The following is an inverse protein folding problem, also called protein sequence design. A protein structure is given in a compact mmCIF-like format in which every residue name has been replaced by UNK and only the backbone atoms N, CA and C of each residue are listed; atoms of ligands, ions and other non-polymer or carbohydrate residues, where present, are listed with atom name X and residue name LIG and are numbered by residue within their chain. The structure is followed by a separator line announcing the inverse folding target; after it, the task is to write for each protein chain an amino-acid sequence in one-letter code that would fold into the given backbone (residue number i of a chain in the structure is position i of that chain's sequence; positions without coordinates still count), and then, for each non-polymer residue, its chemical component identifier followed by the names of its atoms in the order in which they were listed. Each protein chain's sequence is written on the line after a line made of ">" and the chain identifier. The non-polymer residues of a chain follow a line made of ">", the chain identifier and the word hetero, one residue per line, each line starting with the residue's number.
data_IF_236906380437
#
_entry.id   IF_236906380437
#
_cell.length_a   1.000
_cell.length_b   1.000
_cell.length_c   1.000
_cell.angle_alpha   90.00
_cell.angle_beta   90.00
_cell.angle_gamma   90.00
#
_symmetry.space_group_name_H-M   'P 1'
#
loop_
_entity.id
_entity.type
_entity.pdbx_description
1 polymer ?
#
# COMPACT_ATOMS: atom_id res chain seq x y z
N UNK A 1 -9.39 0.83 30.19
CA UNK A 1 -9.00 1.48 29.29
C UNK A 1 -7.46 1.24 29.32
N UNK A 2 -6.91 2.15 29.96
CA UNK A 2 -5.61 2.68 30.23
C UNK A 2 -4.89 1.35 30.35
N UNK A 3 -4.67 0.27 31.05
CA UNK A 3 -4.35 -0.73 31.04
C UNK A 3 -4.66 -1.41 30.01
N UNK A 4 -5.11 -1.64 28.99
CA UNK A 4 -5.42 -2.53 28.10
C UNK A 4 -4.53 -1.87 26.90
N UNK A 5 -4.20 0.19 26.51
CA UNK A 5 -3.63 0.76 25.70
C UNK A 5 -2.09 -0.02 26.42
N UNK A 6 -2.00 0.29 27.60
CA UNK A 6 -0.32 -0.36 27.93
C UNK A 6 -0.10 -1.80 27.50
N UNK A 7 -0.96 -2.52 27.85
CA UNK A 7 -0.85 -3.61 27.19
C UNK A 7 -0.59 -3.66 25.90
N UNK A 8 -1.28 -2.74 24.48
CA UNK A 8 -0.73 -2.95 23.49
C UNK A 8 0.08 -2.51 23.15
N UNK A 9 1.13 -1.64 23.96
CA UNK A 9 2.19 -1.07 23.52
C UNK A 9 3.48 -1.91 24.47
N UNK A 10 3.21 -2.61 25.42
CA UNK A 10 4.20 -3.88 25.67
C UNK A 10 4.46 -5.45 25.28
N UNK A 11 2.88 -5.56 24.71
CA UNK A 11 2.46 -7.12 24.23
C UNK A 11 3.86 -7.14 23.14
N UNK A 12 4.34 -8.71 23.21
CA UNK A 12 5.19 -9.42 22.13
C UNK A 12 4.59 -9.31 20.92
N UNK A 13 4.98 -8.74 19.64
CA UNK A 13 4.74 -9.17 18.67
C UNK A 13 4.84 -10.52 17.86
N UNK A 14 3.95 -11.55 17.17
CA UNK A 14 3.96 -12.74 17.09
C UNK A 14 5.15 -13.04 15.90
N UNK A 15 6.23 -11.97 15.36
CA UNK A 15 6.35 -12.46 14.32
C UNK A 15 7.99 -12.15 14.97
N UNK A 16 9.03 -13.34 15.09
CA UNK A 16 9.71 -13.44 16.02
C UNK A 16 10.86 -13.04 15.38
N UNK A 17 10.99 -11.99 14.33
CA UNK A 17 12.02 -11.33 13.26
C UNK A 17 12.58 -9.69 14.05
N UNK A 18 11.45 -9.26 14.86
CA UNK A 18 11.22 -7.72 15.48
C UNK A 18 11.53 -7.82 16.87
N UNK A 19 13.01 -7.20 17.42
CA UNK A 19 13.21 -6.71 18.59
C UNK A 19 12.39 -5.42 18.96
N UNK A 20 11.18 -5.53 18.23
CA UNK A 20 10.21 -4.29 19.03
C UNK A 20 9.13 -4.59 19.57
N UNK A 21 9.35 -3.94 20.93
CA UNK A 21 7.70 -4.57 22.04
C UNK A 21 6.95 -3.76 21.27
N UNK A 22 5.46 -4.10 21.30
CA UNK A 22 4.56 -3.13 20.97
C UNK A 22 4.18 -2.91 20.06
N UNK A 23 2.39 -2.70 19.56
CA UNK A 23 2.37 -2.48 18.00
C UNK A 23 2.31 -0.72 17.77
N UNK A 24 2.47 -0.40 16.88
CA UNK A 24 2.08 0.88 16.45
C UNK A 24 1.05 1.56 16.75
N UNK A 25 1.89 3.07 17.01
CA UNK A 25 0.80 4.16 17.63
C UNK A 25 -0.28 3.99 16.64
N UNK A 26 -0.72 3.88 15.42
CA UNK A 26 -1.35 3.65 14.25
C UNK A 26 -2.71 2.66 14.51
N UNK A 27 -1.82 1.48 14.93
CA UNK A 27 -2.68 0.07 15.32
C UNK A 27 -3.56 0.40 16.80
N UNK A 28 -3.22 1.08 17.70
CA UNK A 28 -3.49 1.66 18.73
C UNK A 28 -4.69 2.58 18.72
N UNK A 29 -4.50 3.62 17.87
CA UNK A 29 -5.44 4.07 17.41
C UNK A 29 -6.55 3.95 16.93
N UNK A 30 -5.96 2.71 15.78
CA UNK A 30 -7.17 1.60 15.00
C UNK A 30 -8.01 1.18 15.94
N UNK A 31 -7.89 0.57 17.00
CA UNK A 31 -7.71 -0.47 18.22
C UNK A 31 -8.90 -0.01 18.73
N UNK A 32 -8.88 1.63 19.26
CA UNK A 32 -9.39 2.06 20.72
C UNK A 32 -10.74 3.14 19.23
N UNK A 33 -10.28 3.26 17.90
CA UNK A 33 -11.08 3.67 16.93
C UNK A 33 -12.47 2.44 16.88
N UNK A 34 -11.94 1.48 16.80
CA UNK A 34 -13.33 0.22 16.47
C UNK A 34 -14.15 0.31 18.18
N UNK A 35 -13.17 0.18 19.27
CA UNK A 35 -14.05 -0.09 20.43
C UNK A 35 -14.63 1.22 20.61
N UNK A 36 -14.53 2.39 20.60
CA UNK A 36 -15.38 3.77 20.06
C UNK A 36 -16.72 3.14 19.41
N UNK A 37 -16.76 2.45 18.33
CA UNK A 37 -17.95 2.32 17.55
C UNK A 37 -18.35 1.52 18.11
N UNK A 38 -17.88 0.17 18.73
CA UNK A 38 -18.63 -0.59 19.26
C UNK A 38 -19.43 0.00 20.65
N UNK A 39 -18.64 0.53 21.42
CA UNK A 39 -19.47 1.01 22.36
C UNK A 39 -20.34 2.28 22.11
N UNK A 40 -20.21 3.05 21.08
CA UNK A 40 -21.43 4.08 20.64
C UNK A 40 -22.70 2.84 20.38
N UNK A 41 -22.24 1.86 19.09
CA UNK A 41 -23.44 1.03 18.52
C UNK A 41 -24.02 0.58 20.27
N UNK A 42 -23.61 -0.30 21.24
CA UNK A 42 -24.21 -0.79 21.98
C UNK A 42 -24.48 0.53 23.64
N UNK A 43 -24.90 1.36 23.39
CA UNK A 43 -24.86 2.67 23.69
C UNK A 43 -25.87 3.57 23.42
N UNK A 44 -26.18 3.38 22.02
CA UNK A 44 -27.13 4.74 21.31
C UNK A 44 -27.63 3.87 20.21
N UNK A 45 -27.45 2.82 19.69
CA UNK A 45 -27.78 2.15 18.58
C UNK A 45 -28.98 0.64 18.47
N UNK A 46 -28.57 -0.11 19.82
CA UNK A 46 -29.04 -1.12 20.12
C UNK A 46 -29.96 -1.03 21.47
N UNK A 47 -30.88 -2.04 21.52
CA UNK A 47 -31.61 -2.15 22.66
C UNK A 47 -31.52 -3.67 22.55
N UNK A 48 -31.98 -4.18 24.44
CA UNK A 48 -32.32 -5.70 25.10
C UNK A 48 -33.47 -5.64 24.48
N UNK A 49 -33.75 -6.84 24.95
CA UNK A 49 -35.46 -7.25 24.65
C UNK A 49 -36.58 -6.73 25.43
N UNK A 50 -35.81 -5.81 26.25
CA UNK A 50 -36.48 -5.12 27.82
C UNK A 50 -36.70 -3.26 26.71
N UNK A 51 -36.21 -2.98 25.64
CA UNK A 51 -35.92 -1.90 25.83
C UNK A 51 -35.18 -1.14 25.82
N UNK A 52 -33.92 -0.88 26.74
CA UNK A 52 -33.09 -0.73 27.75
C UNK A 52 -31.47 -1.08 26.56
N UNK A 53 -30.65 0.26 26.26
CA UNK A 53 -29.36 -0.07 26.03
C UNK A 53 -28.79 -0.99 26.43
N UNK A 54 -27.82 -1.91 25.92
CA UNK A 54 -26.75 -3.00 26.51
C UNK A 54 -25.40 -2.18 27.33
N UNK A 55 -25.05 -1.03 27.09
CA UNK A 55 -24.90 -0.13 28.31
C UNK A 55 -25.18 1.36 28.17
N UNK A 56 -25.37 1.43 29.71
CA UNK A 56 -26.10 2.95 29.56
C UNK A 56 -24.87 3.85 29.54
N UNK A 57 -23.31 3.79 29.28
CA UNK A 57 -22.47 5.12 29.53
C UNK A 57 -21.77 4.73 28.46
N UNK A 58 -20.85 5.20 27.55
CA UNK A 58 -20.00 4.85 26.79
C UNK A 58 -18.39 5.54 27.36
N UNK A 59 -17.93 4.35 27.76
CA UNK A 59 -16.27 5.01 28.40
C UNK A 59 -15.63 5.50 27.23
N UNK A 60 -15.77 5.18 25.87
CA UNK A 60 -14.62 5.59 25.24
C UNK A 60 -14.93 7.20 24.81
N UNK A 61 -16.06 7.79 25.07
CA UNK A 61 -16.09 9.47 24.95
C UNK A 61 -14.96 10.31 26.09
N UNK A 62 -14.33 9.08 26.95
CA UNK A 62 -13.30 9.98 27.85
C UNK A 62 -11.66 9.81 27.53
N UNK A 63 -11.79 8.84 26.27
CA UNK A 63 -10.47 8.74 25.59
C UNK A 63 -10.09 9.16 24.43
N UNK A 64 -9.10 10.01 24.99
CA UNK A 64 -8.65 11.05 23.68
C UNK A 64 -7.53 10.31 22.72
N UNK A 65 -7.51 10.05 21.72
CA UNK A 65 -6.73 9.83 21.09
C UNK A 65 -5.64 10.49 20.85
N UNK A 66 -4.48 11.15 21.23
CA UNK A 66 -3.69 11.74 20.80
C UNK A 66 -2.92 11.76 19.45
N UNK A 67 -3.33 12.36 18.63
CA UNK A 67 -2.68 12.53 17.16
C UNK A 67 -1.56 13.31 17.58
N UNK A 68 -0.70 12.80 17.00
CA UNK A 68 0.91 13.83 16.77
C UNK A 68 0.34 14.55 15.82
N UNK A 69 0.18 15.70 16.23
CA UNK A 69 -0.28 16.80 15.00
C UNK A 69 1.20 17.55 14.28
N UNK A 70 1.58 16.48 13.38
CA UNK A 70 2.70 16.60 11.97
C UNK A 70 2.25 18.50 11.58
N UNK A 71 2.96 19.40 11.48
CA UNK A 71 2.98 20.40 10.55
C UNK A 71 2.64 20.27 9.50
N UNK A 72 2.17 20.82 8.86
CA UNK A 72 2.09 20.78 6.54
C UNK A 72 3.12 21.00 6.34
N UNK A 73 4.43 21.62 7.08
CA UNK A 73 5.58 21.50 6.27
C UNK A 73 6.76 20.20 6.34
N UNK A 74 6.29 19.77 7.79
CA UNK A 74 7.20 18.67 8.35
C UNK A 74 6.81 17.43 7.81
N UNK A 75 5.12 17.54 7.67
CA UNK A 75 4.96 16.53 6.22
C UNK A 75 4.87 16.05 4.86
N UNK A 76 5.37 17.73 4.63
CA UNK A 76 5.49 17.32 2.83
C UNK A 76 6.93 17.48 3.04
N UNK A 77 7.82 17.53 3.72
CA UNK A 77 9.52 17.51 4.03
C UNK A 77 9.62 15.76 4.00
N UNK A 78 8.58 15.13 4.77
CA UNK A 78 8.57 13.79 5.20
C UNK A 78 8.46 13.27 3.60
N UNK A 79 7.21 13.39 2.99
CA UNK A 79 6.92 12.80 1.54
C UNK A 79 8.05 13.22 0.46
N UNK A 80 8.29 14.47 0.47
CA UNK A 80 9.33 14.75 -0.25
C UNK A 80 10.75 13.85 -0.30
N UNK A 81 11.26 13.59 1.04
CA UNK A 81 12.44 12.56 1.25
C UNK A 81 11.91 10.92 0.75
N UNK A 82 10.78 11.14 0.49
CA UNK A 82 10.18 9.41 0.11
C UNK A 82 9.79 9.08 -1.47
N UNK A 83 9.74 10.18 -2.06
CA UNK A 83 9.47 10.20 -3.57
C UNK A 83 10.41 10.19 -4.21
N UNK A 84 10.61 9.68 -5.35
CA UNK A 84 11.39 9.45 -6.27
C UNK A 84 11.15 11.00 -6.87
N UNK A 85 12.21 12.16 -7.36
CA UNK A 85 11.80 13.00 -8.45
C UNK A 85 12.70 13.31 -8.91
N UNK A 86 12.47 14.22 -10.11
CA UNK A 86 13.18 14.57 -11.40
C UNK A 86 13.04 12.76 -11.86
N UNK A 87 14.42 12.98 -12.05
CA UNK A 87 15.37 12.16 -12.82
C UNK A 87 15.38 10.72 -11.90
N UNK A 88 15.23 11.19 -10.98
CA UNK A 88 15.39 9.64 -9.87
C UNK A 88 14.65 8.42 -10.22
N UNK A 89 13.47 8.48 -10.93
CA UNK A 89 12.54 7.73 -11.34
C UNK A 89 13.08 6.47 -12.44
N UNK A 90 14.11 7.41 -13.25
CA UNK A 90 14.56 6.77 -14.85
C UNK A 90 15.77 6.60 -14.25
N UNK A 91 16.58 7.00 -12.89
CA UNK A 91 17.89 6.25 -12.12
C UNK A 91 17.52 4.74 -11.79
N UNK A 92 16.72 5.21 -11.16
CA UNK A 92 15.53 3.84 -10.27
C UNK A 92 15.74 2.59 -11.29
N UNK A 93 15.15 2.61 -12.26
CA UNK A 93 15.14 1.54 -13.18
C UNK A 93 16.21 1.36 -13.91
N UNK A 94 16.87 2.13 -14.30
CA UNK A 94 18.41 2.04 -15.16
C UNK A 94 19.17 1.30 -13.97
N UNK A 95 19.04 1.58 -13.00
CA UNK A 95 19.77 0.93 -11.83
C UNK A 95 19.00 -0.49 -11.90
N UNK A 96 18.36 -0.71 -11.39
CA UNK A 96 17.56 -2.36 -11.68
C UNK A 96 18.08 -3.27 -13.07
N UNK A 97 18.14 -2.29 -14.35
CA UNK A 97 18.01 -3.08 -15.38
C UNK A 97 20.16 -3.25 -15.50
N UNK A 98 20.89 -2.56 -14.90
CA UNK A 98 22.02 -2.78 -15.18
C UNK A 98 22.97 -2.84 -14.19
N UNK A 99 22.90 -2.25 -13.09
CA UNK A 99 23.58 -2.49 -12.21
C UNK A 99 22.89 -3.63 -10.91
N UNK A 100 21.92 -3.36 -10.18
CA UNK A 100 21.31 -4.59 -9.59
C UNK A 100 21.78 -5.92 -9.75
N UNK A 101 21.50 -6.66 -11.44
CA UNK A 101 22.55 -7.87 -11.93
C UNK A 101 23.63 -8.14 -11.00
N UNK A 102 24.45 -7.06 -11.09
CA UNK A 102 25.96 -7.54 -10.84
C UNK A 102 26.12 -8.14 -9.30
N UNK A 103 25.17 -7.79 -8.87
CA UNK A 103 25.40 -7.73 -7.17
C UNK A 103 24.70 -9.03 -6.84
N UNK A 104 24.05 -9.71 -7.67
CA UNK A 104 23.16 -10.87 -7.46
C UNK A 104 24.09 -11.94 -7.62
N UNK A 105 23.87 -13.31 -6.80
CA UNK A 105 24.94 -14.76 -6.82
C UNK A 105 24.06 -15.05 -8.19
N UNK A 106 24.90 -16.25 -8.95
CA UNK A 106 24.70 -17.01 -9.88
C UNK A 106 23.12 -17.21 -10.08
N UNK A 107 23.16 -17.66 -9.31
CA UNK A 107 21.42 -18.45 -9.39
C UNK A 107 20.55 -17.64 -9.00
N UNK A 108 20.54 -16.26 -8.11
CA UNK A 108 19.56 -15.26 -8.58
C UNK A 108 19.53 -14.35 -9.57
N UNK A 109 20.33 -14.16 -10.48
CA UNK A 109 20.63 -13.69 -11.77
C UNK A 109 20.24 -14.82 -12.39
N UNK A 110 20.09 -15.64 -12.71
CA UNK A 110 19.20 -16.70 -13.68
C UNK A 110 17.75 -16.36 -13.58
N UNK A 111 17.57 -16.70 -12.13
CA UNK A 111 15.91 -16.29 -12.01
C UNK A 111 15.57 -14.76 -12.27
N UNK A 112 16.40 -13.71 -12.08
CA UNK A 112 16.36 -11.97 -12.33
C UNK A 112 15.92 -12.08 -14.27
N UNK A 113 17.38 -12.58 -14.85
CA UNK A 113 17.28 -12.53 -16.74
C UNK A 113 15.95 -13.26 -17.21
N UNK A 114 15.43 -14.11 -16.47
CA UNK A 114 14.22 -14.59 -17.16
C UNK A 114 13.10 -14.00 -16.41
N UNK A 115 12.74 -13.26 -15.48
CA UNK A 115 11.75 -12.13 -15.22
C UNK A 115 12.04 -10.90 -15.38
N UNK A 116 12.99 -10.69 -16.21
CA UNK A 116 13.74 -8.96 -15.91
C UNK A 116 12.48 -8.28 -16.74
N UNK A 117 12.21 -8.37 -17.85
CA UNK A 117 11.73 -7.74 -18.46
C UNK A 117 10.07 -7.46 -18.08
N UNK A 118 8.84 -8.51 -17.29
CA UNK A 118 8.31 -8.30 -16.89
C UNK A 118 8.49 -7.03 -15.20
N UNK A 119 9.25 -7.85 -14.98
CA UNK A 119 9.19 -6.89 -13.26
C UNK A 119 9.41 -5.52 -13.59
N UNK A 120 10.77 -5.28 -14.72
CA UNK A 120 11.11 -3.76 -14.94
C UNK A 120 9.63 -3.34 -15.69
N UNK A 121 8.58 -4.00 -16.37
CA UNK A 121 7.60 -3.45 -16.75
C UNK A 121 6.52 -3.10 -16.08
N UNK A 122 6.64 -4.07 -14.86
CA UNK A 122 5.82 -4.12 -13.69
C UNK A 122 5.64 -2.54 -12.94
N UNK A 123 7.13 -2.53 -12.76
CA UNK A 123 7.68 -1.53 -11.43
C UNK A 123 7.61 -0.10 -12.49
N UNK A 124 7.76 0.11 -13.63
CA UNK A 124 7.76 1.55 -14.49
C UNK A 124 6.38 1.43 -14.58
N UNK A 125 5.38 0.43 -14.67
CA UNK A 125 3.50 0.71 -14.33
C UNK A 125 3.59 1.31 -13.39
N UNK A 126 3.90 0.67 -12.21
CA UNK A 126 3.42 1.38 -10.82
C UNK A 126 3.73 2.36 -10.62
N UNK A 127 5.98 3.16 -10.80
CA UNK A 127 5.86 4.22 -11.26
C UNK A 127 5.21 5.52 -11.86
N UNK A 128 5.14 4.86 -13.23
CA UNK A 128 4.09 5.98 -13.90
C UNK A 128 2.83 6.43 -14.09
N UNK A 129 1.55 5.33 -12.93
CA UNK A 129 0.65 5.57 -13.01
C UNK A 129 0.25 5.61 -11.36
N UNK A 130 0.75 5.34 -10.48
CA UNK A 130 0.53 5.87 -9.17
C UNK A 130 -0.40 4.73 -8.76
N UNK A 131 -1.04 3.63 -9.74
CA UNK A 131 -2.16 2.49 -9.45
C UNK A 131 -1.68 1.78 -8.09
N UNK A 132 -2.59 1.20 -7.27
CA UNK A 132 -2.70 0.18 -6.21
C UNK A 132 -1.80 -0.93 -6.59
N UNK A 133 -0.73 -1.76 -5.85
CA UNK A 133 -0.18 -3.15 -6.54
C UNK A 133 -1.73 -3.99 -6.73
N UNK A 134 -2.74 -3.93 -5.76
CA UNK A 134 -3.89 -4.87 -6.47
C UNK A 134 -4.37 -4.63 -7.47
N UNK A 135 -4.50 -3.46 -8.00
CA UNK A 135 -5.02 -2.70 -9.29
C UNK A 135 -4.37 -3.15 -10.21
N UNK A 136 -2.77 -2.89 -10.07
CA UNK A 136 -1.74 -3.33 -10.87
C UNK A 136 -1.62 -5.11 -11.83
N UNK A 137 -1.97 -5.64 -10.77
CA UNK A 137 -2.07 -7.41 -10.62
C UNK A 137 -3.05 -7.83 -11.14
N UNK A 138 -4.09 -6.86 -11.00
CA UNK A 138 -5.31 -7.78 -12.21
C UNK A 138 -5.57 -6.63 -13.07
N UNK A 139 -4.92 -5.84 -13.60
CA UNK A 139 -5.00 -5.51 -15.32
C UNK A 139 -4.41 -6.67 -16.50
N UNK A 140 -6.06 -6.31 -17.25
CA UNK A 140 -5.30 -7.49 -18.17
C UNK A 140 -4.84 -6.45 -19.40
N UNK A 141 -4.27 -7.30 -20.96
CA UNK A 141 -3.45 -6.74 -21.78
C UNK A 141 -4.45 -5.52 -22.07
N UNK A 142 -5.45 -6.05 -22.39
CA UNK A 142 -6.93 -4.87 -23.17
C UNK A 142 -7.47 -3.87 -21.79
N UNK A 143 -7.04 -4.21 -21.41
CA UNK A 143 -6.86 -2.30 -20.22
C UNK A 143 -6.15 -1.60 -20.43
N UNK A 144 -4.91 -1.91 -21.15
CA UNK A 144 -3.50 -0.90 -21.53
C UNK A 144 -3.49 -0.37 -22.66
N UNK A 145 -3.61 1.05 -22.97
CA UNK A 145 -3.84 1.51 -24.32
C UNK A 145 -2.57 2.12 -24.30
N UNK A 146 -1.40 1.49 -25.26
CA UNK A 146 -0.05 1.90 -24.98
C UNK A 146 0.29 3.64 -26.35
N UNK A 147 -1.23 3.59 -27.12
CA UNK A 147 -1.14 4.42 -27.81
C UNK A 147 -1.07 6.15 -27.27
N UNK A 148 -2.36 5.72 -26.57
CA UNK A 148 -3.04 6.84 -25.52
C UNK A 148 -2.19 7.15 -23.94
N UNK A 149 -1.51 5.62 -23.93
CA UNK A 149 -0.56 6.05 -22.49
C UNK A 149 -1.74 5.65 -21.33
N UNK A 150 -2.58 5.37 -21.75
CA UNK A 150 -3.85 5.09 -20.36
C UNK A 150 -3.72 3.71 -20.39
N UNK A 151 -4.35 3.11 -19.12
CA UNK A 151 -4.63 2.27 -18.47
C UNK A 151 -5.96 2.22 -17.55
N UNK A 152 -7.03 1.15 -18.04
CA UNK A 152 -8.31 1.23 -17.32
C UNK A 152 -8.28 0.22 -16.05
N UNK A 153 -8.25 0.49 -14.72
CA UNK A 153 -8.56 0.12 -13.38
C UNK A 153 -9.41 -0.24 -12.83
N UNK A 154 -9.78 -1.37 -12.43
CA UNK A 154 -11.36 -2.01 -11.14
C UNK A 154 -10.65 -1.20 -9.68
N UNK A 155 -11.15 -0.28 -9.38
CA UNK A 155 -11.22 0.17 -7.61
C UNK A 155 -11.72 -0.20 -6.51
N UNK A 156 -11.52 -0.29 -5.93
CA UNK A 156 -12.44 -0.41 -4.72
C UNK A 156 -13.61 -0.67 -4.80
N UNK A 157 -14.37 -1.58 -4.74
CA UNK A 157 -16.09 -0.99 -4.58
C UNK A 157 -15.88 -1.78 -5.67
N UNK A 158 -15.44 -2.30 -7.25
CA UNK A 158 -15.72 -2.86 -8.64
C UNK A 158 -15.83 -1.20 -9.42
N UNK A 159 -15.78 0.00 -8.54
CA UNK A 159 -15.79 1.44 -9.87
C UNK A 159 -14.70 1.17 -10.85
N UNK A 160 -14.58 1.22 -12.01
CA UNK A 160 -13.63 0.97 -13.29
C UNK A 160 -13.38 2.37 -13.40
N UNK A 161 -12.18 3.01 -13.53
CA UNK A 161 -11.70 4.26 -13.87
C UNK A 161 -9.89 3.96 -14.17
N UNK A 162 -10.26 5.04 -15.57
CA UNK A 162 -8.75 5.45 -16.64
C UNK A 162 -8.16 6.27 -15.54
N UNK A 163 -6.94 5.82 -16.04
CA UNK A 163 -5.72 6.33 -15.46
C UNK A 163 -4.63 6.52 -16.22
N UNK A 164 -3.65 7.72 -16.64
CA UNK A 164 -2.80 7.93 -17.20
C UNK A 164 -1.29 7.93 -16.84
N UNK A 165 -0.58 6.66 -17.53
CA UNK A 165 0.80 6.40 -17.21
C UNK A 165 1.55 7.06 -18.58
N UNK A 166 2.69 7.56 -17.17
CA UNK A 166 3.77 8.98 -17.82
C UNK A 166 4.58 7.94 -18.90
N UNK A 167 4.74 8.75 -19.68
CA UNK A 167 5.60 7.89 -21.21
C UNK A 167 7.06 7.66 -20.95
N UNK A 168 7.40 7.70 -19.49
CA UNK A 168 8.98 6.77 -19.52
C UNK A 168 8.99 4.96 -19.24
N UNK A 169 7.48 5.31 -18.85
CA UNK A 169 7.06 3.55 -18.83
C UNK A 169 6.88 3.14 -20.37
N UNK A 170 6.79 3.64 -21.50
CA UNK A 170 6.52 2.61 -22.40
C UNK A 170 7.43 2.25 -23.37
N UNK A 171 8.70 2.48 -23.11
CA UNK A 171 9.35 1.40 -23.79
C UNK A 171 9.27 -0.47 -22.84
N UNK A 172 9.60 -0.39 -21.46
CA UNK A 172 9.58 -1.31 -20.33
C UNK A 172 8.29 -1.89 -20.92
N UNK A 173 7.32 -1.29 -21.21
CA UNK A 173 5.77 -1.72 -21.69
C UNK A 173 5.90 -2.84 -22.48
N UNK A 174 6.31 -1.95 -23.55
CA UNK A 174 6.88 -2.39 -24.91
C UNK A 174 7.45 -3.84 -24.77
N UNK A 175 8.46 -3.21 -24.14
CA UNK A 175 10.10 -4.57 -24.44
C UNK A 175 8.82 -6.26 -23.69
N UNK A 176 8.26 -5.96 -22.51
CA UNK A 176 7.78 -6.89 -21.98
C UNK A 176 6.55 -7.41 -22.70
N UNK A 177 5.61 -6.61 -23.84
CA UNK A 177 4.54 -7.41 -23.99
C UNK A 177 5.18 -8.09 -25.42
N UNK A 178 6.28 -7.55 -26.00
CA UNK A 178 6.79 -8.80 -27.00
C UNK A 178 7.51 -9.85 -26.50
N UNK A 179 7.82 -9.36 -25.27
CA UNK A 179 8.41 -11.44 -24.62
C UNK A 179 7.37 -12.12 -24.36
N UNK A 180 6.20 -11.33 -23.90
CA UNK A 180 5.10 -12.61 -23.62
C UNK A 180 4.40 -13.44 -24.49
N UNK A 181 4.35 -12.59 -25.67
CA UNK A 181 3.41 -13.08 -26.92
C UNK A 181 4.65 -14.51 -27.11
N UNK A 182 5.79 -14.36 -27.19
CA UNK A 182 6.98 -15.47 -27.34
C UNK A 182 6.50 -16.88 -26.11
N UNK A 183 6.74 -16.23 -24.78
CA UNK A 183 6.29 -17.14 -23.79
C UNK A 183 5.14 -17.53 -23.18
N UNK A 184 4.08 -16.90 -23.87
CA UNK A 184 2.74 -17.12 -23.38
C UNK A 184 1.77 -17.34 -23.91
N UNK A 185 2.11 -18.33 -25.30
CA UNK A 185 1.14 -18.86 -26.36
C UNK A 185 -0.06 -19.56 -26.08
#
# INVERSE_FOLDING_TARGET
>A
IESFILYLRERPLLNANTTKQGVSQTTINRTLSALSSLYKYLTEEVENDQGDPYFYRNVMKKVSTKKKKETLAARAENIKQKLFLGDETEGFLTYIDQEYPQQLSNRALSSFNKNKERDLAIIALLLASGVRLSEAVNLDIRDLNLKMMVIDVTRKGGKRDSVNVAAFAKPYLKNYLAIRNQRYK
#
